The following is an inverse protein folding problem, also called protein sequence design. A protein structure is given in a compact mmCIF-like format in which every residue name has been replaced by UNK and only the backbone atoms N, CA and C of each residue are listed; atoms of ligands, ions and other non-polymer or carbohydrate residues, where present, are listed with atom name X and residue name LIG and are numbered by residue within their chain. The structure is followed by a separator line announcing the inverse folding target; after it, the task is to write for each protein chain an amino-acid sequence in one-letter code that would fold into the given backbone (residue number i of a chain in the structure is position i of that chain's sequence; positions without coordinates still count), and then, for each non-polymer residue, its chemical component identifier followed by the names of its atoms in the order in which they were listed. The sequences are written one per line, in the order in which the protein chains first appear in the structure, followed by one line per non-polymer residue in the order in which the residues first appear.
data_IF_500404976672
#
_entry.id   IF_500404976672
#
_cell.length_a   1.000
_cell.length_b   1.000
_cell.length_c   1.000
_cell.angle_alpha   90.00
_cell.angle_beta   90.00
_cell.angle_gamma   90.00
#
_symmetry.space_group_name_H-M   'P 1'
#
loop_
_entity.id
_entity.type
_entity.pdbx_description
1 polymer ?
#
# COMPACT_ATOMS: atom_id res chain seq x y z
N UNK A 1 33.13 -40.79 41.66
CA UNK A 1 32.37 -39.76 42.41
C UNK A 1 33.25 -38.70 40.79
N UNK A 2 32.05 -38.47 39.64
CA UNK A 2 31.19 -37.21 39.62
C UNK A 2 32.28 -35.88 39.70
N UNK A 3 32.65 -35.37 38.58
CA UNK A 3 31.15 -34.69 37.71
C UNK A 3 32.18 -34.38 36.43
N UNK A 4 32.10 -34.82 34.94
CA UNK A 4 31.58 -33.74 33.83
C UNK A 4 31.29 -32.13 34.57
N UNK A 5 32.11 -31.15 33.94
CA UNK A 5 31.24 -30.53 33.89
C UNK A 5 31.81 -29.19 32.35
N UNK A 6 30.25 -29.24 31.81
CA UNK A 6 29.73 -28.49 31.03
C UNK A 6 30.16 -27.61 30.21
N UNK A 7 29.91 -27.25 28.54
CA UNK A 7 29.30 -26.38 28.30
C UNK A 7 29.42 -24.57 28.86
N UNK A 8 29.51 -23.88 27.84
CA UNK A 8 29.81 -23.18 27.68
C UNK A 8 29.85 -22.52 26.47
N UNK A 9 28.84 -22.73 25.04
CA UNK A 9 28.11 -21.80 24.37
C UNK A 9 28.31 -20.35 24.37
N UNK A 10 29.15 -19.81 23.40
CA UNK A 10 29.56 -18.48 23.07
C UNK A 10 27.92 -18.09 21.71
N UNK A 11 26.90 -17.89 22.80
CA UNK A 11 25.85 -17.28 22.18
C UNK A 11 26.07 -15.61 22.15
N UNK A 12 27.12 -15.27 21.48
CA UNK A 12 27.35 -14.10 20.93
C UNK A 12 25.61 -13.08 20.56
N UNK A 13 25.12 -12.64 21.81
CA UNK A 13 24.03 -11.85 21.68
C UNK A 13 23.86 -10.88 20.51
N UNK A 14 23.42 -11.23 19.32
CA UNK A 14 22.87 -10.60 18.49
C UNK A 14 21.36 -9.51 19.28
N UNK A 15 22.37 -8.25 19.35
CA UNK A 15 21.31 -7.02 19.79
C UNK A 15 20.23 -7.08 18.90
N UNK A 16 19.25 -7.52 18.67
CA UNK A 16 17.93 -7.01 18.03
C UNK A 16 17.78 -5.78 17.77
N UNK A 17 17.77 -5.05 17.07
CA UNK A 17 17.89 -3.51 17.36
C UNK A 17 15.96 -3.19 16.83
N UNK A 18 15.73 -2.66 17.42
CA UNK A 18 13.91 -2.35 17.40
C UNK A 18 13.73 -2.08 16.05
N UNK A 19 13.12 -2.54 15.53
CA UNK A 19 12.76 -2.93 13.72
C UNK A 19 11.37 -1.75 13.67
N UNK A 20 11.08 -1.37 15.14
CA UNK A 20 10.19 -0.05 14.86
C UNK A 20 9.90 0.89 13.76
N UNK A 21 11.00 1.62 13.58
CA UNK A 21 11.23 3.01 12.41
C UNK A 21 10.89 1.71 11.17
N UNK A 22 11.12 0.76 10.86
CA UNK A 22 10.82 -0.27 9.59
C UNK A 22 9.36 -0.45 9.40
N UNK A 23 8.59 -0.99 11.03
CA UNK A 23 7.36 -1.47 10.82
C UNK A 23 6.31 -0.53 10.48
N UNK A 24 6.58 0.73 11.39
CA UNK A 24 5.49 1.65 10.57
C UNK A 24 6.01 2.40 9.14
N UNK A 25 6.93 2.04 8.56
CA UNK A 25 7.66 2.65 7.40
C UNK A 25 6.30 1.88 6.23
N UNK A 26 6.36 0.31 6.85
CA UNK A 26 5.59 -0.56 5.96
C UNK A 26 4.54 -0.52 6.32
N UNK A 27 3.70 -0.31 7.22
CA UNK A 27 2.06 -0.07 7.49
C UNK A 27 1.89 1.00 6.74
N UNK A 28 2.43 1.71 6.72
CA UNK A 28 1.82 3.29 5.84
C UNK A 28 1.66 3.10 4.46
N UNK A 29 3.09 2.19 3.79
CA UNK A 29 3.15 1.79 2.29
C UNK A 29 1.92 0.46 2.39
N UNK A 30 1.42 0.08 3.25
CA UNK A 30 0.19 -0.78 3.31
C UNK A 30 -1.02 -0.23 3.44
N UNK A 31 -1.38 0.82 3.95
CA UNK A 31 -2.53 1.41 3.78
C UNK A 31 -2.40 2.36 2.55
N UNK A 32 -1.88 2.80 2.32
CA UNK A 32 -1.41 3.97 0.98
C UNK A 32 -1.85 2.71 -0.43
N UNK A 33 -1.49 0.95 0.03
CA UNK A 33 -1.85 0.36 -0.68
C UNK A 33 -3.32 -0.47 -1.13
N UNK A 34 -4.21 -0.20 0.30
CA UNK A 34 -5.24 -0.62 0.52
C UNK A 34 -5.68 0.53 -0.14
N UNK A 35 -5.88 1.73 -0.42
CA UNK A 35 -6.21 3.17 -0.68
C UNK A 35 -6.36 2.92 -2.69
N UNK A 36 -4.87 2.48 -3.31
CA UNK A 36 -4.97 2.41 -4.32
C UNK A 36 -5.74 1.08 -5.17
N UNK A 37 -6.08 0.05 -4.00
CA UNK A 37 -7.18 -0.84 -4.42
C UNK A 37 -8.55 -0.78 -4.52
N UNK A 38 -8.99 0.34 -3.97
CA UNK A 38 -10.01 0.93 -4.04
C UNK A 38 -10.22 1.53 -5.00
N UNK A 39 -9.47 2.30 -5.45
CA UNK A 39 -9.11 3.09 -6.68
C UNK A 39 -9.15 2.50 -7.84
N UNK A 40 -8.53 0.75 -7.60
CA UNK A 40 -8.21 -0.11 -8.45
C UNK A 40 -9.14 -0.73 -9.21
N UNK A 41 -10.32 -0.91 -8.30
CA UNK A 41 -11.45 -2.10 -8.49
C UNK A 41 -12.46 -1.03 -8.69
N UNK A 42 -12.18 0.32 -8.30
CA UNK A 42 -13.27 1.48 -8.96
C UNK A 42 -13.11 1.51 -10.75
N UNK A 43 -11.86 0.84 -11.72
CA UNK A 43 -11.71 1.30 -12.95
C UNK A 43 -12.56 0.58 -13.02
N UNK A 44 -13.27 0.84 -14.71
CA UNK A 44 -14.02 0.54 -15.69
C UNK A 44 -13.29 -1.28 -16.04
N UNK A 45 -14.24 -1.84 -16.26
CA UNK A 45 -13.24 -3.63 -16.72
C UNK A 45 -13.46 -3.30 -18.14
N UNK A 46 -13.72 -2.23 -19.00
CA UNK A 46 -13.73 -1.86 -20.50
C UNK A 46 -12.12 -1.33 -20.56
N UNK A 47 -11.81 -0.55 -19.26
CA UNK A 47 -10.80 -0.08 -19.81
C UNK A 47 -9.83 -1.23 -19.02
N UNK A 48 -9.58 -1.59 -17.91
CA UNK A 48 -8.43 -2.62 -17.49
C UNK A 48 -8.77 -3.53 -18.62
N UNK A 49 -9.21 -4.15 -19.27
CA UNK A 49 -9.14 -4.68 -20.54
C UNK A 49 -8.62 -4.66 -21.75
N UNK A 50 -8.86 -3.13 -22.08
CA UNK A 50 -8.02 -2.52 -23.53
C UNK A 50 -6.56 -2.53 -23.16
N UNK A 51 -5.96 -2.13 -21.87
CA UNK A 51 -4.73 -1.73 -21.53
C UNK A 51 -4.14 -3.10 -20.66
N UNK A 52 -4.73 -4.45 -20.46
CA UNK A 52 -4.40 -5.34 -20.09
C UNK A 52 -2.86 -5.94 -19.79
N UNK A 53 -1.99 -5.46 -21.03
CA UNK A 53 -0.62 -5.62 -20.88
C UNK A 53 0.00 -4.39 -20.33
N UNK A 54 -0.63 -3.41 -20.03
CA UNK A 54 0.45 -2.48 -19.75
C UNK A 54 -0.64 -1.38 -18.62
N UNK A 55 -1.36 -1.67 -18.02
CA UNK A 55 -2.47 -1.36 -17.04
C UNK A 55 -1.84 -0.55 -16.18
N UNK A 56 -0.78 -2.17 -15.52
CA UNK A 56 -0.20 -1.57 -14.25
C UNK A 56 1.05 -0.78 -14.51
N UNK A 57 1.86 -0.55 -14.98
CA UNK A 57 2.64 0.43 -15.83
C UNK A 57 2.00 2.07 -15.64
N UNK A 58 0.62 2.15 -16.19
CA UNK A 58 0.24 3.32 -16.56
C UNK A 58 -0.25 3.51 -14.62
N UNK A 59 -1.08 2.79 -14.02
CA UNK A 59 -1.10 3.02 -13.04
C UNK A 59 -0.22 3.11 -12.13
N UNK A 60 0.79 2.86 -11.96
CA UNK A 60 2.29 3.14 -11.24
C UNK A 60 2.46 4.72 -11.98
N UNK A 61 2.32 4.99 -13.20
CA UNK A 61 2.64 5.87 -13.41
C UNK A 61 2.11 7.39 -13.00
N UNK A 62 0.32 7.28 -12.97
CA UNK A 62 -0.46 8.01 -12.58
C UNK A 62 -0.39 8.14 -11.23
N UNK A 63 0.05 6.96 -10.09
CA UNK A 63 -0.02 6.98 -8.94
C UNK A 63 0.74 8.50 -8.39
N UNK A 64 2.53 8.12 -9.19
CA UNK A 64 3.38 8.69 -9.30
C UNK A 64 2.74 10.42 -9.31
N UNK A 65 2.62 10.50 -10.54
CA UNK A 65 2.18 11.84 -11.18
C UNK A 65 1.44 12.34 -10.24
N UNK A 66 0.08 12.08 -9.68
CA UNK A 66 -0.62 12.32 -9.04
C UNK A 66 -0.15 12.63 -7.42
N UNK A 67 0.65 11.96 -6.75
CA UNK A 67 1.01 12.18 -5.55
C UNK A 67 2.02 13.40 -5.54
N UNK A 68 2.87 13.61 -6.79
CA UNK A 68 3.41 14.79 -6.68
C UNK A 68 3.09 16.01 -6.77
N UNK A 69 1.89 16.27 -7.45
CA UNK A 69 0.79 17.42 -8.55
C UNK A 69 -0.19 18.07 -7.34
N UNK A 70 -0.37 17.29 -5.84
CA UNK A 70 -1.43 17.21 -5.22
C UNK A 70 -0.47 17.61 -3.81
N UNK A 71 -1.76 18.44 -2.96
CA UNK A 71 -0.87 18.76 -1.21
C UNK A 71 -2.02 17.88 0.26
N UNK A 72 -3.00 17.28 -0.76
CA UNK A 72 -3.62 16.70 0.15
C UNK A 72 -3.88 14.98 -0.26
N UNK A 73 -4.24 14.13 0.82
CA UNK A 73 -4.43 12.63 -0.05
C UNK A 73 -5.69 12.87 -0.56
N UNK A 74 -6.77 13.56 -0.32
CA UNK A 74 -7.85 13.63 -0.81
C UNK A 74 -7.82 13.98 -2.24
N UNK A 75 -7.11 15.19 -2.37
CA UNK A 75 -6.69 15.51 -3.56
C UNK A 75 -6.02 14.45 -4.54
N UNK A 76 -5.37 13.91 -4.28
CA UNK A 76 -4.48 12.88 -4.72
C UNK A 76 -5.53 11.61 -5.22
N UNK A 77 -6.92 11.44 -4.31
CA UNK A 77 -7.80 10.31 -5.13
C UNK A 77 -8.17 11.08 -6.15
N UNK A 78 -9.03 12.41 -5.71
CA UNK A 78 -9.47 12.65 -6.99
C UNK A 78 -9.03 12.62 -7.90
N UNK A 79 -7.86 13.12 -8.54
CA UNK A 79 -6.64 13.31 -9.32
C UNK A 79 -6.28 11.84 -9.79
N UNK A 80 -6.01 10.86 -9.16
CA UNK A 80 -5.74 9.79 -9.67
C UNK A 80 -7.31 8.87 -10.25
N UNK A 81 -8.39 9.00 -9.36
CA UNK A 81 -9.75 8.59 -9.96
C UNK A 81 -10.06 9.08 -11.45
N UNK A 82 -10.03 10.60 -11.72
CA UNK A 82 -10.02 11.32 -13.31
C UNK A 82 -9.03 10.51 -14.03
N UNK A 83 -8.20 10.29 -13.64
CA UNK A 83 -7.01 9.69 -14.57
C UNK A 83 -7.10 8.58 -15.34
N UNK A 84 -7.63 7.77 -14.72
CA UNK A 84 -7.98 6.07 -14.50
C UNK A 84 -9.13 5.48 -14.90
N UNK A 85 -9.99 6.60 -15.27
CA UNK A 85 -11.57 6.32 -15.36
C UNK A 85 -11.90 5.13 -14.43
N UNK A 86 -12.28 5.71 -13.35
CA UNK A 86 -12.42 5.48 -12.49
C UNK A 86 -14.03 5.36 -12.18
N UNK A 87 -15.34 4.73 -12.10
CA UNK A 87 -16.65 5.29 -11.90
C UNK A 87 -16.99 5.03 -10.51
N UNK A 88 -16.31 4.70 -9.78
CA UNK A 88 -16.56 4.95 -8.04
C UNK A 88 -15.31 3.94 -7.45
N UNK A 89 -14.87 4.96 -6.08
CA UNK A 89 -13.78 4.75 -5.01
C UNK A 89 -14.36 3.85 -4.44
N UNK A 90 -14.14 2.12 -4.50
CA UNK A 90 -14.92 0.71 -3.36
C UNK A 90 -15.72 0.59 -4.24
N UNK A 91 -15.44 -1.12 -4.30
CA UNK A 91 -16.26 -2.05 -4.74
C UNK A 91 -17.60 -1.94 -4.01
N UNK A 92 -17.55 -1.67 -2.80
CA UNK A 92 -18.86 -1.91 -1.65
C UNK A 92 -18.64 -1.37 -0.51
N UNK A 93 -19.36 -1.09 -0.01
CA UNK A 93 -19.22 0.17 1.23
C UNK A 93 -18.49 -0.67 2.16
N UNK A 94 -18.34 -1.67 2.22
CA UNK A 94 -17.03 -1.44 3.32
C UNK A 94 -15.67 -1.10 2.59
N UNK A 95 -15.34 -1.50 1.75
CA UNK A 95 -14.02 -0.75 1.22
C UNK A 95 -13.92 0.89 1.24
N UNK A 96 -15.66 1.22 0.77
CA UNK A 96 -15.94 3.18 1.09
C UNK A 96 -15.61 3.59 2.43
N UNK A 97 -16.42 2.57 3.26
CA UNK A 97 -15.76 3.49 4.61
C UNK A 97 -14.05 3.14 4.79
N UNK A 98 -13.80 2.56 4.70
CA UNK A 98 -12.06 2.28 5.06
C UNK A 98 -11.43 3.25 4.51
N UNK A 99 -11.77 3.47 3.27
CA UNK A 99 -11.26 5.03 2.32
C UNK A 99 -11.75 6.37 3.34
N UNK A 100 -13.06 6.41 3.76
CA UNK A 100 -13.26 7.48 4.80
C UNK A 100 -12.26 7.58 5.73
N UNK A 101 -12.23 6.28 6.71
CA UNK A 101 -11.35 6.14 7.49
C UNK A 101 -10.27 6.49 7.36
N UNK A 102 -8.98 6.36 6.59
CA UNK A 102 -7.80 6.82 6.28
C UNK A 102 -7.60 8.26 6.20
N UNK A 103 -9.05 8.69 5.10
CA UNK A 103 -9.03 10.00 4.61
C UNK A 103 -8.98 11.00 5.90
N UNK A 104 -9.83 10.45 7.47
CA UNK A 104 -9.67 10.93 8.54
C UNK A 104 -8.84 10.92 9.23
N UNK A 105 -7.89 10.04 9.16
CA UNK A 105 -6.48 9.80 9.48
C UNK A 105 -6.73 8.71 10.58
N UNK A 106 -7.97 7.93 11.02
CA UNK A 106 -7.75 6.79 11.88
C UNK A 106 -6.92 5.83 11.40
N UNK A 107 -5.95 5.39 10.55
CA UNK A 107 -5.16 4.41 10.35
C UNK A 107 -3.59 5.04 9.93
N UNK A 108 -3.48 6.29 10.64
CA UNK A 108 -2.25 7.34 10.64
C UNK A 108 -2.33 8.58 9.81
N UNK A 109 -1.46 9.19 9.68
CA UNK A 109 -1.63 10.49 9.38
C UNK A 109 -1.54 10.76 7.47
N UNK A 110 -3.17 11.58 7.30
CA UNK A 110 -3.21 11.64 5.64
C UNK A 110 -1.79 11.64 4.53
N UNK A 111 -1.17 13.15 5.35
CA UNK A 111 0.29 13.70 5.40
C UNK A 111 1.37 12.36 4.63
N UNK A 112 1.27 11.08 5.83
CA UNK A 112 2.23 10.25 6.02
C UNK A 112 2.07 9.65 4.68
N UNK A 113 1.05 8.86 4.16
CA UNK A 113 0.07 8.58 3.25
C UNK A 113 0.86 8.78 1.90
N UNK A 114 0.53 10.06 2.09
CA UNK A 114 0.53 11.32 1.01
C UNK A 114 2.11 11.27 0.51
N UNK A 115 3.08 11.69 1.67
CA UNK A 115 4.65 11.31 1.41
C UNK A 115 4.97 9.82 0.73
N UNK A 116 4.74 8.82 1.68
CA UNK A 116 4.74 7.48 1.41
C UNK A 116 4.35 7.48 -0.32
N UNK A 117 3.66 7.74 -1.01
CA UNK A 117 2.96 7.76 -2.04
C UNK A 117 3.73 8.82 -3.14
N UNK A 118 4.56 9.34 -2.58
CA UNK A 118 5.48 10.75 -3.25
C UNK A 118 6.96 10.10 -3.02
N UNK A 119 7.20 9.38 -2.53
CA UNK A 119 8.63 9.12 -2.14
C UNK A 119 8.56 7.40 -2.77
N UNK A 120 7.92 6.51 -2.52
CA UNK A 120 7.95 4.93 -3.22
C UNK A 120 6.70 4.75 -3.79
N UNK A 121 6.25 5.29 -5.09
CA UNK A 121 5.16 4.76 -5.59
C UNK A 121 4.70 3.31 -6.26
N UNK A 122 6.05 3.36 -6.88
CA UNK A 122 6.78 1.41 -6.82
C UNK A 122 6.11 0.84 -5.72
N UNK A 123 6.27 0.70 -4.39
CA UNK A 123 6.36 -0.01 -3.99
C UNK A 123 5.15 0.11 -3.41
N UNK A 124 4.18 0.99 -3.26
CA UNK A 124 2.90 1.02 -2.63
C UNK A 124 1.85 -0.11 -3.76
N UNK A 125 2.71 0.50 -5.35
CA UNK A 125 1.96 -0.30 -6.41
C UNK A 125 2.38 -2.05 -6.09
N UNK A 126 3.36 -2.19 -6.24
CA UNK A 126 3.45 -3.62 -5.92
C UNK A 126 3.14 -4.25 -4.94
N UNK A 127 2.81 -3.77 -3.29
CA UNK A 127 2.35 -3.97 -2.58
C UNK A 127 0.59 -4.67 -2.78
N UNK A 128 -0.01 -3.46 -3.45
CA UNK A 128 -1.07 -3.24 -4.26
C UNK A 128 -0.91 -5.09 -5.43
N UNK A 129 -0.22 -5.54 -5.88
CA UNK A 129 -0.63 -6.59 -6.84
C UNK A 129 -0.10 -7.37 -6.17
N UNK A 130 0.61 -7.66 -4.87
CA UNK A 130 0.61 -8.42 -4.26
C UNK A 130 -1.02 -8.81 -3.30
N UNK A 131 -1.34 -7.71 -2.98
CA UNK A 131 -2.72 -8.32 -2.35
C UNK A 131 -3.91 -8.54 -3.52
N UNK A 132 -3.85 -7.78 -5.39
CA UNK A 132 -4.64 -8.32 -6.18
C UNK A 132 -4.66 -9.83 -6.34
N UNK A 133 -3.36 -10.25 -6.81
CA UNK A 133 -2.74 -11.65 -6.23
C UNK A 133 -3.17 -12.80 -5.29
N UNK A 134 -3.24 -12.34 -4.24
CA UNK A 134 -3.67 -12.82 -3.26
C UNK A 134 -5.35 -12.98 -2.94
N UNK A 135 -5.93 -12.22 -2.99
CA UNK A 135 -7.56 -12.23 -4.16
C UNK A 135 -7.47 -13.37 -4.77
N UNK A 136 -7.13 -13.30 -5.92
CA UNK A 136 -7.48 -14.30 -6.64
C UNK A 136 -6.64 -15.26 -6.44
N UNK A 137 -6.26 -15.82 -5.62
CA UNK A 137 -5.85 -17.21 -5.20
C UNK A 137 -6.69 -18.16 -4.66
N UNK A 138 -7.36 -16.95 -3.85
CA UNK A 138 -8.59 -17.29 -2.82
C UNK A 138 -10.30 -17.34 -3.16
N UNK A 139 -10.19 -16.84 -4.73
CA UNK A 139 -11.64 -17.25 -5.53
C UNK A 139 -11.45 -18.68 -6.06
#
# INVERSE_FOLDING_TARGET
MVTDQRNGTLEEGVQEQPLEPYARELEIRQIAATLLRAVWNGIEAEYLSKYRMTIWTQFEERVGAASRMTNSLLAFLSKLAMSMQVAEIGRDATERLHVELVLAGKYGSPGEILAALRRDPQICVMLLRIQKEQERIKE
#
